data_IF_172652880102
#
_entry.id   IF_172652880102
#
_cell.length_a   1.000
_cell.length_b   1.000
_cell.length_c   1.000
_cell.angle_alpha   90.00
_cell.angle_beta   90.00
_cell.angle_gamma   90.00
#
_symmetry.space_group_name_H-M   'P 1'
#
loop_
_entity.id
_entity.type
_entity.pdbx_description
1 polymer ?
#
# COMPACT_ATOMS: atom_id res chain seq x y z
N UNK A 1 -16.94 1.12 9.40
CA UNK A 1 -18.04 0.04 8.45
C UNK A 1 -17.06 -1.17 8.45
N UNK A 2 -17.36 -2.35 8.30
CA UNK A 2 -16.72 -3.39 8.69
C UNK A 2 -16.38 -3.74 7.24
N UNK A 3 -15.33 -4.43 7.32
CA UNK A 3 -14.84 -5.22 6.14
C UNK A 3 -15.72 -6.47 5.50
N UNK A 4 -15.98 -6.64 4.46
CA UNK A 4 -16.81 -7.97 4.41
C UNK A 4 -16.36 -8.73 3.13
N UNK A 5 -15.70 -9.56 3.90
CA UNK A 5 -14.84 -10.72 2.82
C UNK A 5 -15.31 -12.18 3.04
N UNK A 6 -16.23 -12.24 1.47
CA UNK A 6 -17.03 -13.20 1.72
C UNK A 6 -16.33 -14.67 0.83
N UNK A 7 -16.02 -15.54 1.33
CA UNK A 7 -15.42 -17.14 0.03
C UNK A 7 -16.74 -17.42 -0.42
N UNK A 8 -16.35 -17.48 -1.77
CA UNK A 8 -17.56 -17.77 -2.64
C UNK A 8 -16.46 -19.21 -3.08
N UNK A 9 -15.60 -19.44 -3.56
CA UNK A 9 -14.92 -20.66 -4.32
C UNK A 9 -13.45 -20.94 -3.41
N UNK A 10 -13.21 -22.51 -4.14
CA UNK A 10 -11.62 -22.70 -3.32
C UNK A 10 -10.81 -21.48 -3.53
N UNK A 11 -10.56 -20.83 -4.55
CA UNK A 11 -9.66 -19.48 -5.01
C UNK A 11 -10.24 -18.26 -5.64
N UNK A 12 -11.52 -18.45 -4.59
CA UNK A 12 -12.97 -17.27 -4.89
C UNK A 12 -13.02 -15.98 -3.64
N UNK A 13 -12.55 -15.14 -3.67
CA UNK A 13 -13.36 -14.22 -2.32
C UNK A 13 -14.59 -12.86 -3.47
N UNK A 14 -15.17 -12.58 -2.72
CA UNK A 14 -16.16 -11.34 -2.82
C UNK A 14 -15.86 -10.75 -1.91
N UNK A 15 -15.27 -9.43 -1.99
CA UNK A 15 -14.83 -8.16 -1.12
C UNK A 15 -15.82 -6.76 -1.27
N UNK A 16 -16.91 -6.66 -0.28
CA UNK A 16 -17.96 -5.59 -0.19
C UNK A 16 -18.57 -5.68 -1.31
N UNK A 17 -19.02 -6.97 -1.72
CA UNK A 17 -20.22 -7.45 -2.56
C UNK A 17 -19.80 -6.99 -4.21
N UNK A 18 -18.57 -6.13 -4.14
CA UNK A 18 -18.02 -5.94 -5.84
C UNK A 18 -17.27 -5.86 -6.36
N UNK A 19 -16.15 -6.48 -5.04
CA UNK A 19 -14.74 -6.98 -5.82
C UNK A 19 -14.53 -8.23 -5.95
N UNK A 20 -13.51 -8.95 -6.46
CA UNK A 20 -13.22 -10.49 -6.65
C UNK A 20 -11.63 -10.49 -6.10
N UNK A 21 -11.59 -11.26 -5.84
CA UNK A 21 -9.90 -11.85 -5.52
C UNK A 21 -9.74 -13.10 -5.35
N UNK A 22 -8.41 -13.54 -6.10
CA UNK A 22 -8.09 -15.01 -6.33
C UNK A 22 -7.56 -15.67 -4.64
N UNK A 23 -7.42 -14.72 -4.03
CA UNK A 23 -6.33 -15.17 -2.32
C UNK A 23 -7.34 -14.14 -1.48
N UNK A 24 -7.07 -14.71 -0.26
CA UNK A 24 -7.29 -14.51 1.05
C UNK A 24 -6.46 -12.84 0.88
N UNK A 25 -5.37 -12.98 0.70
CA UNK A 25 -4.14 -12.23 1.02
C UNK A 25 -4.79 -10.89 -0.37
N UNK A 26 -5.11 -11.31 -0.82
CA UNK A 26 -5.42 -10.37 -2.09
C UNK A 26 -6.78 -9.57 -1.67
N UNK A 27 -8.00 -10.13 -1.54
CA UNK A 27 -9.11 -9.70 -0.51
C UNK A 27 -9.04 -8.86 0.57
N UNK A 28 -7.80 -9.13 1.06
CA UNK A 28 -7.51 -8.31 2.17
C UNK A 28 -6.64 -7.11 1.96
N UNK A 29 -5.84 -6.89 0.99
CA UNK A 29 -5.59 -5.60 0.47
C UNK A 29 -6.39 -4.87 -0.50
N UNK A 30 -7.71 -5.95 -1.47
CA UNK A 30 -8.81 -4.76 -2.13
C UNK A 30 -10.13 -4.19 -1.39
N UNK A 31 -9.57 -5.32 0.18
CA UNK A 31 -10.39 -4.17 1.18
C UNK A 31 -10.19 -3.41 1.94
N UNK A 32 -8.66 -3.65 2.08
CA UNK A 32 -7.99 -2.28 2.85
C UNK A 32 -7.99 -1.28 1.85
N UNK A 33 -7.13 -1.11 0.12
CA UNK A 33 -7.26 -0.12 -0.31
C UNK A 33 -8.57 0.66 -0.98
N UNK A 34 -9.43 -0.19 -0.96
CA UNK A 34 -11.29 0.43 -0.86
C UNK A 34 -11.50 0.97 -0.18
N UNK A 35 -11.44 0.64 1.20
CA UNK A 35 -11.60 1.33 2.32
C UNK A 35 -11.01 2.48 2.39
N UNK A 36 -9.96 2.92 1.89
CA UNK A 36 -8.84 4.08 2.05
C UNK A 36 -9.28 5.05 0.35
N UNK A 37 -9.93 4.53 -0.04
CA UNK A 37 -10.16 5.77 -0.50
C UNK A 37 -11.37 6.81 0.48
N UNK A 38 -10.40 6.91 1.31
CA UNK A 38 -10.70 8.03 2.81
C UNK A 38 -10.31 8.90 1.73
N UNK A 39 -11.28 10.44 1.73
CA UNK A 39 -11.02 11.87 0.89
C UNK A 39 -10.44 11.75 2.01
N UNK A 40 -8.31 12.33 1.44
CA UNK A 40 -7.64 12.76 1.67
C UNK A 40 -6.45 12.02 1.86
N UNK A 41 -6.25 10.60 0.99
CA UNK A 41 -4.90 10.26 0.88
C UNK A 41 -4.79 9.88 -0.71
N UNK A 42 -4.88 11.00 -1.11
CA UNK A 42 -4.03 11.23 -2.62
C UNK A 42 -2.72 10.81 -2.68
N UNK A 43 -2.88 9.05 -2.80
CA UNK A 43 -1.05 8.99 -3.33
C UNK A 43 -1.20 9.18 -4.57
N UNK A 44 -1.22 10.44 -5.19
CA UNK A 44 -0.35 11.15 -6.44
C UNK A 44 0.60 11.92 -6.04
N UNK A 45 1.25 12.41 -4.15
CA UNK A 45 2.11 13.53 -4.35
C UNK A 45 2.95 12.65 -3.37
N UNK A 46 2.46 11.19 -2.71
CA UNK A 46 3.47 10.89 -1.54
C UNK A 46 4.59 10.24 -1.92
N UNK A 47 4.26 9.49 -3.46
CA UNK A 47 5.29 8.97 -3.89
C UNK A 47 6.33 9.14 -4.15
N UNK A 48 6.82 10.34 -4.93
CA UNK A 48 7.88 11.10 -5.10
C UNK A 48 8.47 11.74 -4.03
N UNK A 49 7.81 12.09 -3.14
CA UNK A 49 8.53 12.71 -1.88
C UNK A 49 8.78 11.73 -0.71
N UNK A 50 8.20 10.37 -0.76
CA UNK A 50 8.74 8.70 -0.03
C UNK A 50 10.15 8.66 -0.88
N UNK A 51 9.88 7.77 -2.19
CA UNK A 51 11.78 8.19 -2.74
C UNK A 51 12.56 9.01 -2.29
N UNK A 52 11.94 10.35 -2.61
CA UNK A 52 13.46 11.38 -2.41
C UNK A 52 13.13 11.26 -0.77
N UNK A 53 12.70 10.97 -0.11
CA UNK A 53 12.84 10.84 1.04
C UNK A 53 13.63 9.36 1.68
N UNK A 54 13.57 8.58 1.33
CA UNK A 54 14.01 7.05 1.23
C UNK A 54 15.77 7.43 0.36
N UNK A 55 15.86 8.22 -0.70
CA UNK A 55 17.39 8.27 -1.38
C UNK A 55 17.89 9.32 -0.73
N UNK A 56 17.79 10.34 0.11
CA UNK A 56 18.52 11.41 1.26
C UNK A 56 18.77 10.43 1.92
N UNK A 57 17.99 9.45 2.66
CA UNK A 57 18.45 8.58 4.01
C UNK A 57 19.32 7.58 3.64
N UNK A 58 19.49 6.75 2.43
CA UNK A 58 20.33 6.35 1.85
C UNK A 58 21.36 6.72 1.57
N UNK A 59 21.73 7.74 1.41
CA UNK A 59 22.79 8.81 0.57
C UNK A 59 23.44 9.47 2.09
N UNK A 60 22.86 9.41 3.02
CA UNK A 60 23.34 10.06 4.37
C UNK A 60 24.59 9.18 4.81
N UNK A 61 24.90 8.19 4.93
CA UNK A 61 25.89 7.13 5.22
C UNK A 61 27.03 7.45 4.61
N UNK A 62 26.65 7.83 2.80
CA UNK A 62 28.13 8.14 2.09
C UNK A 62 28.09 9.61 2.59
N UNK A 63 27.73 10.52 2.84
CA UNK A 63 28.37 11.92 2.86
C UNK A 63 28.79 12.02 3.81
N UNK A 64 28.01 11.66 4.88
CA UNK A 64 28.86 11.32 6.23
C UNK A 64 30.49 10.93 6.01
N UNK A 65 30.56 9.89 5.29
CA UNK A 65 31.93 8.64 4.87
C UNK A 65 32.92 9.97 4.02
N UNK A 66 32.14 10.49 2.77
CA UNK A 66 32.72 11.35 2.10
C UNK A 66 33.79 12.88 3.17
N UNK A 67 32.83 12.89 4.15
CA UNK A 67 32.87 14.55 4.93
C UNK A 67 34.31 13.81 5.99
N UNK A 68 34.84 12.58 6.25
CA UNK A 68 35.30 11.84 6.96
C UNK A 68 37.05 11.51 6.41
N UNK A 69 36.67 11.62 5.16
CA UNK A 69 37.81 11.36 4.05
C UNK A 69 38.48 12.22 3.54
#
# INVERSE_FOLDING_TARGET
>A
MLLDIKKVGENFYLVNGEYTASSFNEAVVIAYEKKEKIKGFEVDYMENSFWKNLKNKLNFPFIVLESWM
#
